data_IF_891853046613
#
_entry.id   IF_891853046613
#
_cell.length_a   1.000
_cell.length_b   1.000
_cell.length_c   1.000
_cell.angle_alpha   90.00
_cell.angle_beta   90.00
_cell.angle_gamma   90.00
#
_symmetry.space_group_name_H-M   'P 1'
#
loop_
_entity.id
_entity.type
_entity.pdbx_description
1 polymer ?
#
# COMPACT_ATOMS: atom_id res chain seq x y z
N UNK A 1 5.13 25.22 -4.53
CA UNK A 1 6.20 24.55 -5.73
C UNK A 1 6.29 22.89 -5.10
N UNK A 2 5.88 22.51 -5.69
CA UNK A 2 5.84 20.64 -5.48
C UNK A 2 7.25 19.88 -5.56
N UNK A 3 7.49 19.42 -4.45
CA UNK A 3 8.59 19.28 -4.77
C UNK A 3 9.12 17.68 -5.37
N UNK A 4 9.96 17.77 -6.82
CA UNK A 4 9.73 17.27 -7.49
C UNK A 4 10.50 15.63 -7.44
N UNK A 5 11.45 15.84 -5.88
CA UNK A 5 11.97 14.10 -5.24
C UNK A 5 10.91 13.98 -4.76
N UNK A 6 10.53 14.29 -3.77
CA UNK A 6 8.88 13.63 -2.76
C UNK A 6 8.24 13.39 -3.61
N UNK A 7 7.85 13.78 -4.60
CA UNK A 7 6.87 13.00 -5.86
C UNK A 7 7.49 11.72 -6.52
N UNK A 8 8.57 11.68 -6.66
CA UNK A 8 9.71 11.04 -7.47
C UNK A 8 9.65 9.43 -6.44
N UNK A 9 9.75 9.91 -4.94
CA UNK A 9 9.63 9.12 -3.70
C UNK A 9 8.36 8.83 -3.93
N UNK A 10 7.09 9.17 -3.75
CA UNK A 10 5.85 8.57 -3.77
C UNK A 10 5.15 7.84 -4.72
N UNK A 11 5.85 8.06 -5.69
CA UNK A 11 5.55 7.26 -7.18
C UNK A 11 6.57 6.02 -7.13
N UNK A 12 7.73 6.08 -6.41
CA UNK A 12 8.48 5.06 -6.64
C UNK A 12 7.74 3.77 -4.99
N UNK A 13 7.70 4.49 -3.99
CA UNK A 13 6.98 3.75 -2.85
C UNK A 13 5.84 2.57 -3.42
N UNK A 14 4.58 3.63 -4.39
CA UNK A 14 3.73 3.04 -4.72
C UNK A 14 4.32 1.68 -5.68
N UNK A 15 4.86 1.92 -6.61
CA UNK A 15 4.99 0.80 -7.32
C UNK A 15 6.12 -0.59 -6.92
N UNK A 16 6.55 0.08 -5.69
CA UNK A 16 7.25 -1.26 -4.15
C UNK A 16 6.07 -1.97 -3.84
N UNK A 17 5.37 -1.02 -3.33
CA UNK A 17 4.04 -1.39 -2.92
C UNK A 17 3.08 -2.30 -3.57
N UNK A 18 2.70 -1.84 -5.07
CA UNK A 18 2.04 -2.66 -6.27
C UNK A 18 2.73 -4.13 -5.99
N UNK A 19 4.16 -3.95 -6.06
CA UNK A 19 4.56 -5.65 -6.48
C UNK A 19 4.75 -6.70 -4.91
N UNK A 20 5.08 -5.99 -4.15
CA UNK A 20 4.99 -6.40 -3.01
C UNK A 20 3.26 -7.23 -2.69
N UNK A 21 2.82 -6.35 -2.98
CA UNK A 21 0.97 -6.53 -2.60
C UNK A 21 0.85 -8.10 -3.75
N UNK A 22 1.42 -7.77 -4.93
CA UNK A 22 1.26 -8.75 -5.89
C UNK A 22 2.04 -10.32 -5.77
N UNK A 23 3.18 -10.45 -5.19
CA UNK A 23 3.64 -11.21 -4.57
C UNK A 23 3.11 -11.73 -3.00
N UNK A 24 2.62 -11.13 -2.67
CA UNK A 24 1.91 -11.44 -1.12
C UNK A 24 0.72 -12.27 -1.45
N UNK A 25 -0.26 -12.01 -2.38
CA UNK A 25 -1.73 -12.35 -3.20
C UNK A 25 -1.13 -13.66 -4.06
N UNK A 26 -0.28 -13.63 -4.69
CA UNK A 26 0.53 -14.87 -5.12
C UNK A 26 0.44 -16.04 -4.44
N UNK A 27 1.36 -15.28 -3.29
CA UNK A 27 1.79 -16.60 -2.17
C UNK A 27 0.37 -17.26 -1.29
N UNK A 28 -0.05 -16.91 -1.01
CA UNK A 28 -1.93 -16.92 -0.62
C UNK A 28 -2.99 -18.01 -1.74
N UNK A 29 -2.23 -18.44 -3.10
CA UNK A 29 -3.20 -19.02 -4.19
C UNK A 29 -4.27 -18.22 -4.77
N UNK A 30 -4.13 -16.75 -4.27
CA UNK A 30 -5.13 -15.72 -5.14
C UNK A 30 -4.61 -14.70 -6.05
N UNK A 31 -3.58 -15.16 -6.67
CA UNK A 31 -2.66 -14.75 -7.58
C UNK A 31 -3.73 -15.29 -9.21
N UNK A 32 -3.80 -14.20 -9.92
CA UNK A 32 -3.93 -14.15 -11.49
C UNK A 32 -5.48 -13.87 -11.70
N UNK A 33 -6.02 -12.73 -11.57
CA UNK A 33 -6.74 -12.08 -12.93
C UNK A 33 -5.91 -11.52 -13.14
N UNK A 34 -5.47 -11.21 -14.51
CA UNK A 34 -4.46 -10.54 -15.32
C UNK A 34 -5.00 -9.31 -16.07
N UNK A 35 -6.07 -8.77 -15.30
CA UNK A 35 -7.13 -7.82 -15.56
C UNK A 35 -7.20 -7.17 -13.89
N UNK A 36 -6.64 -7.53 -12.61
CA UNK A 36 -6.65 -6.86 -11.78
C UNK A 36 -5.90 -5.42 -11.89
N UNK A 37 -6.97 -4.22 -11.53
CA UNK A 37 -6.64 -3.08 -11.66
C UNK A 37 -5.37 -2.23 -10.69
N UNK A 38 -4.21 -1.57 -11.11
CA UNK A 38 -3.09 -1.36 -10.15
C UNK A 38 -3.94 -1.41 -8.55
N UNK A 39 -3.23 -2.18 -7.79
CA UNK A 39 -3.48 -1.99 -6.13
C UNK A 39 -3.14 -0.82 -5.82
N UNK A 40 -1.86 -0.16 -5.84
CA UNK A 40 -1.29 1.04 -5.74
C UNK A 40 -1.24 2.12 -6.22
N UNK A 41 -2.10 3.82 -5.85
CA UNK A 41 -1.66 4.35 -7.12
C UNK A 41 -1.29 6.11 -5.69
N UNK A 42 -0.39 6.57 -6.52
CA UNK A 42 -0.18 8.06 -6.11
C UNK A 42 -0.85 8.80 -6.02
N UNK A 43 -1.20 9.73 -5.07
CA UNK A 43 -1.98 10.85 -4.82
C UNK A 43 -1.12 12.43 -4.20
N UNK A 44 -1.70 13.17 -4.57
CA UNK A 44 -0.67 14.45 -4.05
C UNK A 44 -1.51 15.17 -2.78
N UNK A 45 -3.31 14.99 -2.66
CA UNK A 45 -3.51 15.79 -1.54
C UNK A 45 -4.28 14.43 -1.03
N UNK A 46 -4.86 15.27 0.42
CA UNK A 46 -5.39 14.49 1.71
C UNK A 46 -6.63 15.06 1.87
N UNK A 47 -7.54 14.28 2.40
CA UNK A 47 -8.89 15.31 2.64
C UNK A 47 -8.59 15.01 4.28
N UNK A 48 -8.29 14.15 4.72
CA UNK A 48 -8.06 14.10 6.22
C UNK A 48 -6.41 14.47 6.78
N UNK A 49 -5.41 14.90 6.06
CA UNK A 49 -4.10 14.40 6.46
C UNK A 49 -3.66 15.90 5.61
N UNK A 50 -2.41 16.83 6.67
CA UNK A 50 -2.04 18.03 6.11
C UNK A 50 -1.45 18.14 5.03
N UNK A 51 -2.57 19.08 3.95
CA UNK A 51 -2.31 19.44 2.60
C UNK A 51 -1.03 19.48 2.12
N UNK A 52 -0.16 18.83 1.25
CA UNK A 52 0.95 19.03 0.31
C UNK A 52 1.23 17.60 0.62
N UNK A 53 1.27 16.58 1.54
CA UNK A 53 2.06 15.96 1.17
C UNK A 53 1.90 14.81 0.53
N UNK A 54 2.97 14.14 -0.58
CA UNK A 54 2.48 13.35 -1.33
C UNK A 54 2.48 11.80 -0.28
N UNK A 55 1.66 10.91 -1.30
CA UNK A 55 1.48 9.25 -0.50
C UNK A 55 0.57 8.34 -1.26
N UNK A 56 0.63 7.46 -1.07
CA UNK A 56 0.18 6.25 -1.95
C UNK A 56 -0.76 5.92 -1.38
N UNK A 57 -2.03 5.19 -2.50
CA UNK A 57 -3.26 4.55 -1.50
C UNK A 57 -3.34 3.85 -2.47
N UNK A 58 -3.64 2.54 -1.44
CA UNK A 58 -4.08 0.88 -1.87
C UNK A 58 -5.82 0.70 -1.61
N UNK A 59 -5.66 0.04 -3.21
CA UNK A 59 -7.14 -0.09 -3.06
C UNK A 59 -6.58 -1.59 -2.52
N UNK A 60 -7.75 -2.33 -1.84
CA UNK A 60 -8.04 -3.36 -1.17
C UNK A 60 -9.63 -3.95 -1.07
N UNK A 61 -10.21 -5.23 -1.65
CA UNK A 61 -11.31 -5.51 -0.93
C UNK A 61 -11.39 -5.54 0.60
N UNK A 62 -12.64 -5.97 1.33
CA UNK A 62 -12.48 -6.37 2.63
C UNK A 62 -11.89 -6.92 2.80
N UNK A 63 -11.82 -8.39 2.56
CA UNK A 63 -10.73 -9.95 2.65
C UNK A 63 -9.56 -9.45 2.94
N UNK A 64 -9.49 -8.82 1.95
CA UNK A 64 -7.60 -8.72 1.60
C UNK A 64 -6.94 -7.61 2.95
N UNK A 65 -8.46 -5.92 2.83
CA UNK A 65 -7.87 -5.24 4.51
C UNK A 65 -8.33 -6.30 5.83
N UNK A 66 -9.20 -7.24 5.95
CA UNK A 66 -8.92 -7.66 7.02
C UNK A 66 -7.55 -8.56 7.47
N UNK A 67 -7.04 -9.22 6.23
CA UNK A 67 -6.51 -10.17 6.15
C UNK A 67 -5.06 -9.11 6.75
N UNK A 68 -5.11 -8.06 5.74
CA UNK A 68 -3.54 -6.92 6.21
C UNK A 68 -3.39 -6.29 7.67
N UNK A 69 -4.60 -6.19 8.39
CA UNK A 69 -5.36 -5.73 9.39
C UNK A 69 -4.07 -7.21 10.57
N UNK A 70 -5.06 -7.84 10.10
CA UNK A 70 -4.68 -9.44 11.56
C UNK A 70 -2.62 -9.36 11.22
N UNK A 71 -2.37 -9.17 9.47
CA UNK A 71 -0.84 -9.03 9.79
C UNK A 71 -0.20 -8.40 10.47
N UNK A 72 -0.88 -6.90 10.29
CA UNK A 72 0.15 -5.65 10.98
C UNK A 72 0.00 -6.22 12.75
N UNK A 73 -1.18 -6.03 12.50
CA UNK A 73 -1.33 -6.49 14.63
C UNK A 73 -0.61 -7.37 14.98
N UNK A 74 -0.37 -8.90 13.93
CA UNK A 74 0.63 -9.94 14.52
C UNK A 74 1.85 -9.43 14.55
N UNK A 75 2.51 -8.38 13.79
CA UNK A 75 3.57 -7.54 13.82
C UNK A 75 3.78 -6.62 15.25
N UNK A 76 2.95 -5.99 15.53
CA UNK A 76 2.99 -4.72 16.36
C UNK A 76 2.93 -5.75 17.96
N UNK A 77 2.39 -7.03 17.75
CA UNK A 77 2.26 -7.84 18.82
C UNK A 77 3.90 -9.02 19.03
N UNK A 78 4.31 -9.07 18.19
CA UNK A 78 5.63 -9.28 17.57
C UNK A 78 6.52 -8.19 18.66
N UNK A 79 6.64 -6.77 17.97
CA UNK A 79 7.38 -5.89 18.36
C UNK A 79 7.55 -5.64 19.87
N UNK A 80 6.20 -5.67 19.98
CA UNK A 80 5.79 -4.85 22.03
C UNK A 80 6.23 -6.17 22.82
N UNK A 81 7.19 -7.43 22.30
CA UNK A 81 7.71 -8.26 23.37
C UNK A 81 9.05 -8.06 23.79
N UNK A 82 10.15 -7.33 23.21
CA UNK A 82 11.48 -6.86 23.17
C UNK A 82 11.63 -5.30 23.83
#
# INVERSE_FOLDING_TARGET
>A
MRDPELVSCAQRAAAELERAWGHWRTGRGRGADATAESVASYVAHSLDHPWGRPRVVLGLDAEDARELAALLERQEVGERVW
#
